data_IF_785452141744
#
_entry.id   IF_785452141744
#
_cell.length_a   1.000
_cell.length_b   1.000
_cell.length_c   1.000
_cell.angle_alpha   90.00
_cell.angle_beta   90.00
_cell.angle_gamma   90.00
#
_symmetry.space_group_name_H-M   'P 1'
#
loop_
_entity.id
_entity.type
_entity.pdbx_description
1 polymer ?
#
# COMPACT_ATOMS: atom_id res chain seq x y z
N UNK A 1 -13.04 -28.77 47.03
CA UNK A 1 -13.16 -27.52 46.54
C UNK A 1 -12.27 -27.74 45.40
N UNK A 2 -12.89 -27.97 44.22
CA UNK A 2 -11.93 -28.30 43.15
C UNK A 2 -12.63 -28.24 41.84
N UNK A 3 -13.38 -26.83 42.17
CA UNK A 3 -14.37 -26.09 40.71
C UNK A 3 -14.38 -24.99 40.36
N UNK A 4 -13.27 -24.20 41.54
CA UNK A 4 -13.02 -22.64 40.76
C UNK A 4 -11.81 -22.50 39.78
N UNK A 5 -11.30 -23.35 40.09
CA UNK A 5 -10.04 -22.84 39.16
C UNK A 5 -10.39 -23.00 37.62
N UNK A 6 -11.57 -24.10 36.73
CA UNK A 6 -11.37 -23.79 35.92
C UNK A 6 -11.98 -22.90 34.59
N UNK A 7 -12.39 -21.83 35.69
CA UNK A 7 -13.59 -20.72 35.04
C UNK A 7 -12.55 -19.50 34.72
N UNK A 8 -11.07 -19.65 35.50
CA UNK A 8 -10.31 -18.10 35.31
C UNK A 8 -9.60 -18.33 33.60
N UNK A 9 -9.74 -19.49 33.71
CA UNK A 9 -8.47 -19.73 32.44
C UNK A 9 -8.93 -19.60 30.87
N UNK A 10 -10.71 -19.14 30.91
CA UNK A 10 -11.08 -18.90 29.33
C UNK A 10 -11.41 -17.90 29.40
N UNK A 11 -11.20 -16.76 30.53
CA UNK A 11 -10.97 -15.30 30.34
C UNK A 11 -9.64 -13.98 29.97
N UNK A 12 -8.45 -15.28 30.01
CA UNK A 12 -7.30 -14.86 29.92
C UNK A 12 -6.94 -15.11 28.09
N UNK A 13 -7.81 -15.36 27.17
CA UNK A 13 -7.57 -15.43 25.79
C UNK A 13 -8.09 -14.04 25.26
N UNK A 14 -6.76 -13.36 25.58
CA UNK A 14 -6.48 -12.16 25.20
C UNK A 14 -6.17 -12.11 23.46
N UNK A 15 -7.05 -12.18 22.35
CA UNK A 15 -6.76 -12.57 21.14
C UNK A 15 -5.49 -11.78 20.83
N UNK A 16 -5.06 -12.94 20.49
CA UNK A 16 -3.98 -12.14 19.88
C UNK A 16 -4.03 -11.88 18.60
N UNK A 17 -3.89 -10.86 18.19
CA UNK A 17 -4.40 -9.98 16.96
C UNK A 17 -3.09 -10.08 16.12
N UNK A 18 -3.23 -11.21 14.86
CA UNK A 18 -1.59 -11.39 14.01
C UNK A 18 -1.34 -9.91 13.84
N UNK A 19 -0.15 -9.59 13.64
CA UNK A 19 0.11 -8.12 13.31
C UNK A 19 -0.17 -8.18 12.18
N UNK A 20 -1.47 -6.78 12.00
CA UNK A 20 -1.84 -6.40 10.64
C UNK A 20 -0.74 -5.26 9.76
N UNK A 21 -0.06 -5.77 8.72
CA UNK A 21 0.63 -4.31 7.84
C UNK A 21 -0.02 -3.59 7.07
N UNK A 22 -0.67 -2.48 7.11
CA UNK A 22 -1.48 -1.81 6.26
C UNK A 22 -0.31 -1.10 5.27
N UNK A 23 -0.44 -0.83 4.04
CA UNK A 23 0.22 0.16 3.18
C UNK A 23 -0.97 1.11 2.56
N UNK A 24 -0.07 2.67 2.45
CA UNK A 24 -0.84 3.49 2.03
C UNK A 24 0.12 4.47 0.55
N UNK A 25 -0.85 4.57 -0.50
CA UNK A 25 0.32 5.31 -1.46
C UNK A 25 -1.31 7.10 -1.38
N UNK A 26 -0.52 7.78 -0.88
CA UNK A 26 -0.38 9.62 -1.29
C UNK A 26 0.20 9.88 -2.45
N UNK A 27 -0.81 10.87 -3.22
CA UNK A 27 -0.67 11.67 -3.97
C UNK A 27 -0.71 13.26 -3.95
N UNK A 28 0.45 13.71 -3.86
CA UNK A 28 0.24 15.59 -3.36
C UNK A 28 0.38 16.08 -4.67
N UNK A 29 -0.24 17.15 -5.04
CA UNK A 29 -0.19 17.84 -6.05
C UNK A 29 0.09 19.59 -5.95
N UNK A 30 0.97 20.30 -6.37
CA UNK A 30 1.30 21.51 -6.16
C UNK A 30 1.97 22.32 -6.94
N UNK A 31 1.14 23.52 -7.36
CA UNK A 31 2.02 24.44 -8.52
C UNK A 31 3.70 23.69 -8.87
N UNK A 32 4.04 23.89 -7.56
CA UNK A 32 6.01 23.78 -7.80
C UNK A 32 6.35 22.27 -7.61
N UNK A 33 5.18 21.50 -6.89
CA UNK A 33 6.09 19.67 -7.00
C UNK A 33 4.50 18.64 -6.91
N UNK A 34 5.04 17.66 -7.47
CA UNK A 34 4.30 16.77 -7.33
C UNK A 34 5.34 15.45 -6.32
N UNK A 35 4.23 14.95 -5.23
CA UNK A 35 5.28 14.06 -4.12
C UNK A 35 4.09 12.77 -4.29
N UNK A 36 4.74 11.62 -4.39
CA UNK A 36 3.83 10.89 -4.08
C UNK A 36 4.55 10.09 -3.06
N UNK A 37 3.97 9.64 -1.80
CA UNK A 37 4.73 8.83 -0.74
C UNK A 37 3.82 7.52 -0.67
N UNK A 38 4.81 6.29 -0.04
CA UNK A 38 4.38 5.31 0.51
C UNK A 38 4.78 5.32 1.91
N UNK A 39 3.65 4.63 2.71
CA UNK A 39 3.29 4.65 4.43
C UNK A 39 3.22 3.57 4.14
N UNK A 40 3.46 3.53 5.46
CA UNK A 40 3.11 1.74 6.04
C UNK A 40 2.58 1.99 7.74
N UNK A 41 1.79 1.72 8.29
CA UNK A 41 1.22 1.00 9.77
C UNK A 41 1.11 0.11 10.12
N UNK A 42 1.11 -0.47 11.11
CA UNK A 42 1.03 -1.63 11.77
C UNK A 42 -0.08 -1.57 13.17
N UNK A 43 -1.19 -2.39 12.60
CA UNK A 43 -2.10 -2.72 13.62
C UNK A 43 -3.20 -1.44 14.06
N UNK A 44 -3.63 -0.86 15.03
CA UNK A 44 -4.41 0.20 15.22
C UNK A 44 -3.67 1.52 15.00
N UNK A 45 -2.78 1.74 14.66
CA UNK A 45 -2.17 2.87 13.19
C UNK A 45 -2.60 2.93 12.43
N UNK A 46 -2.44 1.63 11.44
CA UNK A 46 -3.37 1.88 10.47
C UNK A 46 -4.78 1.93 10.24
N UNK A 47 -5.48 0.79 11.46
CA UNK A 47 -6.61 1.76 11.61
C UNK A 47 -7.14 2.66 11.34
N UNK A 48 -6.04 3.33 12.48
CA UNK A 48 -6.47 4.97 12.79
C UNK A 48 -6.35 5.31 11.17
N UNK A 49 -4.95 5.05 10.12
CA UNK A 49 -5.01 6.15 9.03
C UNK A 49 -6.14 5.62 8.57
N UNK A 50 -6.84 4.24 8.71
CA UNK A 50 -8.07 3.90 7.30
C UNK A 50 -9.02 5.05 7.89
N UNK A 51 -9.24 5.41 8.90
CA UNK A 51 -10.15 5.83 9.52
C UNK A 51 -10.01 8.01 8.92
N UNK A 52 -8.73 8.12 9.10
CA UNK A 52 -8.21 9.48 8.90
C UNK A 52 -8.10 9.67 7.27
N UNK A 53 -9.23 9.02 6.56
CA UNK A 53 -9.30 8.74 4.64
C UNK A 53 -8.89 10.53 4.48
N UNK A 54 -7.81 10.31 3.36
CA UNK A 54 -7.52 11.77 2.81
C UNK A 54 -8.02 11.60 1.46
N UNK A 55 -8.54 12.55 0.24
CA UNK A 55 -9.11 11.64 -0.93
C UNK A 55 -8.21 11.49 -1.57
N UNK A 56 -6.94 12.17 -1.92
CA UNK A 56 -5.72 11.68 -2.23
C UNK A 56 -4.85 10.66 -1.74
N UNK A 57 -4.91 9.98 -1.13
CA UNK A 57 -4.24 8.61 -0.05
C UNK A 57 -5.26 7.42 -0.10
N UNK A 58 -4.81 6.39 -0.51
CA UNK A 58 -5.76 5.51 -0.60
C UNK A 58 -4.68 4.13 0.05
N UNK A 59 -5.40 3.08 0.75
CA UNK A 59 -4.77 1.97 1.46
C UNK A 59 -4.80 0.86 0.05
N UNK A 60 -3.90 0.59 0.12
CA UNK A 60 -3.71 -0.66 -0.98
C UNK A 60 -4.42 -1.78 -1.65
N UNK A 61 -5.27 -2.49 -0.88
CA UNK A 61 -6.24 -2.97 -0.26
C UNK A 61 -7.25 -2.59 -1.19
N UNK A 62 -7.42 -1.08 -1.29
CA UNK A 62 -8.67 -0.75 -2.30
C UNK A 62 -8.36 -0.50 -3.59
N UNK A 63 -7.09 -0.58 -4.11
CA UNK A 63 -6.95 -1.03 -5.43
C UNK A 63 -7.11 -2.27 -5.98
N UNK A 64 -8.43 -3.75 -5.24
CA UNK A 64 -8.35 -4.76 -5.52
C UNK A 64 -10.10 -4.84 -5.18
N UNK A 65 -10.65 -5.76 -6.47
CA UNK A 65 -12.27 -6.16 -5.87
C UNK A 65 -12.11 -7.18 -5.68
N UNK A 66 -12.70 -8.22 -4.92
CA UNK A 66 -12.43 -9.57 -4.73
C UNK A 66 -14.35 -9.86 -5.08
N UNK A 67 -14.04 -10.23 -6.49
CA UNK A 67 -15.64 -11.08 -6.70
C UNK A 67 -15.79 -12.36 -5.65
N UNK A 68 -17.09 -12.15 -4.98
CA UNK A 68 -17.38 -13.40 -4.39
C UNK A 68 -18.40 -14.09 -4.91
N UNK A 69 -18.13 -14.69 -6.12
CA UNK A 69 -19.70 -15.50 -6.90
C UNK A 69 -18.72 -17.02 -6.75
N UNK A 70 -19.15 -17.69 -6.11
CA UNK A 70 -18.93 -18.88 -5.85
C UNK A 70 -17.32 -19.54 -5.19
N UNK A 71 -17.93 -20.45 -4.15
CA UNK A 71 -17.08 -21.04 -3.13
C UNK A 71 -15.26 -21.24 -3.67
N UNK A 72 -15.08 -21.40 -4.76
CA UNK A 72 -13.76 -22.05 -5.55
C UNK A 72 -12.94 -20.98 -6.30
N UNK A 73 -13.35 -19.95 -6.29
CA UNK A 73 -12.49 -19.16 -7.29
C UNK A 73 -12.34 -17.52 -7.04
N UNK A 74 -11.40 -17.13 -6.20
CA UNK A 74 -11.64 -15.51 -5.67
C UNK A 74 -11.25 -14.87 -7.55
N UNK A 75 -11.61 -14.49 -7.68
CA UNK A 75 -11.24 -13.63 -8.78
C UNK A 75 -11.02 -12.12 -8.47
N UNK A 76 -9.19 -11.86 -8.22
CA UNK A 76 -8.98 -10.54 -8.35
C UNK A 76 -9.35 -9.35 -9.22
N UNK A 77 -9.94 -8.50 -9.30
CA UNK A 77 -9.90 -7.64 -10.47
C UNK A 77 -9.46 -6.32 -9.80
N UNK A 78 -8.06 -5.91 -10.52
CA UNK A 78 -7.70 -4.82 -10.54
C UNK A 78 -8.37 -3.58 -10.91
N UNK A 79 -8.20 -2.39 -9.24
CA UNK A 79 -8.49 -0.71 -9.55
C UNK A 79 -7.19 -0.01 -9.58
N UNK A 80 -7.55 0.71 -10.91
CA UNK A 80 -6.52 1.70 -10.67
C UNK A 80 -7.46 3.08 -10.22
N UNK A 81 -6.61 4.15 -9.64
CA UNK A 81 -6.71 5.57 -9.09
C UNK A 81 -5.80 6.69 -10.37
N UNK A 82 -6.60 7.50 -10.25
CA UNK A 82 -5.84 7.99 -11.55
C UNK A 82 -5.72 9.74 -11.00
N UNK A 83 -4.69 10.28 -11.01
CA UNK A 83 -4.69 11.65 -10.18
C UNK A 83 -4.19 12.69 -11.96
N UNK A 84 -4.94 13.67 -11.97
CA UNK A 84 -4.43 14.66 -12.42
C UNK A 84 -3.10 15.70 -12.04
N UNK A 85 -2.59 16.51 -12.28
CA UNK A 85 -1.60 16.83 -11.49
C UNK A 85 -0.74 17.97 -12.19
N UNK A 86 -0.95 19.53 -12.13
CA UNK A 86 -0.52 20.46 -12.74
C UNK A 86 0.68 21.34 -11.93
N UNK A 87 2.33 21.03 -12.49
CA UNK A 87 3.21 21.61 -12.20
C UNK A 87 3.55 22.97 -13.14
N UNK A 88 3.44 23.83 -12.28
CA UNK A 88 2.84 25.30 -13.81
C UNK A 88 1.92 24.92 -14.16
N UNK A 89 2.54 25.42 -15.75
CA UNK A 89 1.49 25.06 -16.78
C UNK A 89 1.39 23.62 -17.36
N UNK A 90 2.21 22.78 -17.12
CA UNK A 90 2.64 21.43 -17.19
C UNK A 90 1.57 20.24 -16.73
N UNK A 91 0.87 19.58 -17.51
CA UNK A 91 -0.46 18.97 -16.46
C UNK A 91 0.81 17.20 -16.63
N UNK A 92 0.96 16.54 -15.88
CA UNK A 92 0.79 15.05 -15.38
C UNK A 92 -0.14 14.29 -15.12
N UNK A 93 -0.18 12.96 -15.50
CA UNK A 93 -1.39 11.85 -15.18
C UNK A 93 -0.73 10.67 -14.10
N UNK A 94 -0.66 10.93 -12.83
CA UNK A 94 -0.39 9.85 -12.27
C UNK A 94 -1.41 8.44 -11.66
N UNK A 95 -1.13 7.84 -12.35
CA UNK A 95 -2.03 6.27 -12.19
C UNK A 95 -1.56 5.76 -11.12
N UNK A 96 -2.42 5.22 -10.28
CA UNK A 96 -1.83 4.01 -9.05
C UNK A 96 -2.34 2.95 -9.22
N UNK A 97 -1.83 1.93 -10.06
CA UNK A 97 -2.42 0.49 -9.81
C UNK A 97 -1.95 -0.36 -8.66
N UNK A 98 -2.53 -1.66 -8.35
CA UNK A 98 -2.60 -2.65 -7.61
C UNK A 98 -1.09 -3.21 -8.02
N UNK A 99 -0.02 -3.37 -6.95
CA UNK A 99 0.55 -4.15 -7.03
C UNK A 99 0.62 -5.66 -6.59
N UNK A 100 0.36 -7.10 -7.31
CA UNK A 100 -0.11 -8.38 -6.52
C UNK A 100 1.16 -8.89 -6.45
N UNK A 101 1.80 -9.56 -5.45
CA UNK A 101 2.94 -10.90 -5.11
C UNK A 101 2.88 -11.79 -6.19
N UNK A 102 3.88 -12.37 -7.14
CA UNK A 102 3.73 -13.52 -7.92
C UNK A 102 4.08 -14.55 -7.13
N UNK A 103 2.67 -15.34 -7.39
CA UNK A 103 3.01 -17.31 -6.73
C UNK A 103 2.58 -17.29 -5.52
N UNK A 104 2.66 -18.42 -5.06
CA UNK A 104 2.60 -18.69 -3.65
C UNK A 104 3.51 -18.80 -2.30
N UNK A 105 3.45 -17.74 -1.27
CA UNK A 105 4.44 -17.75 -0.55
C UNK A 105 4.26 -18.67 0.69
N UNK A 106 5.28 -19.45 0.90
CA UNK A 106 5.14 -20.62 1.80
C UNK A 106 5.30 -20.18 3.39
N UNK A 107 5.11 -19.14 3.39
CA UNK A 107 4.44 -18.98 5.07
C UNK A 107 3.48 -18.24 4.97
N UNK A 108 2.45 -18.27 4.00
CA UNK A 108 0.84 -18.10 4.55
C UNK A 108 0.56 -16.58 3.99
N UNK A 109 -0.25 -15.73 4.25
CA UNK A 109 -0.49 -14.56 4.41
C UNK A 109 -0.89 -13.65 2.86
N UNK A 110 0.78 -14.12 2.46
CA UNK A 110 1.45 -12.79 1.25
C UNK A 110 -0.16 -12.42 0.13
N UNK A 111 -0.54 -13.61 -0.05
CA UNK A 111 -1.45 -13.96 -1.36
C UNK A 111 -2.80 -12.66 -0.92
N UNK A 112 -3.08 -12.34 0.02
CA UNK A 112 -3.97 -11.61 1.09
C UNK A 112 -3.55 -10.34 0.73
N UNK A 113 -2.61 -10.10 0.87
CA UNK A 113 -1.73 -8.52 0.33
C UNK A 113 -1.94 -8.04 -0.77
N UNK A 114 -2.30 -6.67 -1.16
CA UNK A 114 -2.37 -5.93 -2.32
C UNK A 114 -1.00 -4.72 -1.91
N UNK A 115 0.38 -4.68 -3.20
CA UNK A 115 0.85 -3.68 -2.92
C UNK A 115 -0.06 -2.55 -3.99
N UNK A 116 1.35 -1.67 -4.09
CA UNK A 116 1.09 -0.59 -4.85
C UNK A 116 2.29 -0.32 -6.57
N UNK A 117 1.85 -0.19 -7.24
CA UNK A 117 2.50 0.32 -8.66
C UNK A 117 1.80 2.34 -8.88
N UNK A 118 2.82 3.04 -8.91
CA UNK A 118 2.73 3.72 -9.22
C UNK A 118 3.46 4.41 -10.62
N UNK A 119 2.07 4.79 -11.53
CA UNK A 119 3.06 5.51 -13.18
C UNK A 119 2.71 6.75 -13.56
N UNK A 120 4.06 7.55 -13.85
CA UNK A 120 3.60 8.55 -14.08
C UNK A 120 4.19 9.18 -15.19
N UNK A 121 3.14 9.82 -16.07
CA UNK A 121 3.31 10.03 -17.60
C UNK A 121 3.04 11.89 -17.64
N UNK A 122 4.04 12.19 -18.65
CA UNK A 122 3.53 13.77 -19.05
C UNK A 122 3.11 13.27 -20.56
N UNK A 123 2.19 13.51 -21.01
CA UNK A 123 1.26 13.43 -22.08
C UNK A 123 0.98 11.88 -22.24
N UNK A 124 1.61 11.35 -23.60
CA UNK A 124 1.97 9.76 -23.80
C UNK A 124 3.30 8.96 -23.11
N UNK A 125 4.28 10.08 -23.08
CA UNK A 125 5.49 9.62 -21.94
C UNK A 125 5.45 8.83 -21.16
N UNK A 126 5.59 7.87 -20.74
CA UNK A 126 5.54 7.23 -19.42
C UNK A 126 7.14 7.68 -18.71
N UNK A 127 7.05 8.90 -17.58
CA UNK A 127 8.77 8.73 -16.75
C UNK A 127 8.62 7.78 -15.70
N UNK A 128 7.89 7.47 -14.68
CA UNK A 128 7.81 6.41 -13.77
C UNK A 128 7.21 5.61 -13.70
N UNK A 129 7.45 4.08 -13.84
CA UNK A 129 6.76 2.95 -13.01
C UNK A 129 7.16 2.10 -12.24
N UNK A 130 6.96 2.63 -10.77
CA UNK A 130 7.65 2.47 -9.81
C UNK A 130 7.02 1.91 -8.66
N UNK A 131 7.11 0.84 -7.71
CA UNK A 131 5.98 0.36 -6.58
C UNK A 131 6.80 -0.60 -5.52
N UNK A 132 5.92 -1.32 -4.99
CA UNK A 132 6.50 -2.17 -4.24
C UNK A 132 5.40 -3.61 -4.30
N UNK A 133 5.57 -4.81 -4.15
CA UNK A 133 4.62 -5.70 -4.24
C UNK A 133 4.27 -5.99 -2.91
N UNK A 134 2.96 -6.71 -2.19
CA UNK A 134 3.03 -7.37 -1.01
C UNK A 134 3.54 -8.07 -0.49
N UNK A 135 4.82 -8.36 -0.91
CA UNK A 135 5.55 -9.45 -0.17
C UNK A 135 7.26 -9.51 -0.83
N UNK A 136 7.87 -7.78 -1.16
CA UNK A 136 8.77 -7.81 -1.45
C UNK A 136 9.34 -7.88 -0.35
N UNK A 137 10.02 -8.95 0.48
CA UNK A 137 11.41 -8.41 1.62
C UNK A 137 12.65 -8.48 1.21
N UNK A 138 13.26 -8.44 0.13
CA UNK A 138 14.36 -8.28 -0.38
C UNK A 138 14.11 -7.30 -1.20
N UNK A 139 15.73 -6.37 -1.36
CA UNK A 139 15.83 -5.13 -2.26
C UNK A 139 15.34 -3.92 -1.73
N UNK A 140 14.98 -3.11 -2.44
CA UNK A 140 14.74 -1.30 -2.33
C UNK A 140 13.46 -1.20 -2.94
N UNK A 141 12.98 -1.19 -2.16
CA UNK A 141 11.24 -0.24 -2.27
C UNK A 141 11.57 1.11 -2.47
N UNK A 142 10.14 1.67 -3.51
CA UNK A 142 9.93 3.69 -3.17
C UNK A 142 8.92 3.55 -2.49
N UNK A 143 10.11 4.86 -1.40
CA UNK A 143 8.86 5.39 -0.57
C UNK A 143 8.53 6.89 -0.64
N UNK A 144 9.17 7.67 -1.86
CA UNK A 144 9.06 8.69 -2.41
C UNK A 144 9.15 8.62 -3.62
N UNK A 145 8.16 9.45 -4.41
CA UNK A 145 8.66 9.65 -5.69
C UNK A 145 7.99 11.37 -5.47
N UNK A 146 9.23 12.54 -5.95
CA UNK A 146 8.78 13.59 -6.18
C UNK A 146 9.49 14.44 -7.62
N UNK A 147 8.58 15.11 -8.41
CA UNK A 147 8.72 15.99 -9.82
C UNK A 147 8.71 17.54 -8.95
N UNK A 148 10.03 17.82 -9.36
CA UNK A 148 10.28 19.47 -9.12
C UNK A 148 9.45 20.13 -10.57
N UNK A 149 9.16 21.13 -10.46
CA UNK A 149 8.86 22.59 -11.73
C UNK A 149 10.26 22.51 -12.82
N UNK A 150 10.36 21.72 -13.80
CA UNK A 150 11.16 21.94 -14.64
C UNK A 150 12.35 20.89 -14.55
N UNK A 151 12.55 19.99 -12.95
CA UNK A 151 13.27 19.18 -13.07
C UNK A 151 12.83 17.31 -13.53
N UNK A 152 13.65 16.59 -13.45
CA UNK A 152 13.60 15.17 -13.63
C UNK A 152 12.93 14.73 -12.11
N UNK A 153 11.98 13.48 -12.48
CA UNK A 153 11.35 13.08 -11.76
C UNK A 153 13.08 12.43 -10.60
N UNK A 154 12.53 11.97 -9.43
CA UNK A 154 13.22 11.57 -8.72
C UNK A 154 13.21 10.67 -7.43
N UNK A 155 13.53 9.62 -7.24
CA UNK A 155 12.74 8.12 -6.73
C UNK A 155 13.65 7.94 -5.33
N UNK A 156 13.16 8.54 -4.16
CA UNK A 156 13.85 7.92 -2.40
C UNK A 156 13.68 6.46 -2.66
N UNK A 157 14.41 5.53 -1.87
CA UNK A 157 14.48 3.77 -2.00
C UNK A 157 14.48 4.13 -0.16
N UNK A 158 13.84 3.16 -0.05
CA UNK A 158 14.76 2.25 1.44
C UNK A 158 14.82 0.59 1.45
N UNK A 159 15.67 -0.26 1.84
CA UNK A 159 15.41 -1.59 2.27
C UNK A 159 14.09 -2.16 2.26
N UNK A 160 13.73 -2.94 1.62
CA UNK A 160 12.19 -3.33 1.64
C UNK A 160 12.29 -4.00 3.60
N UNK A 161 12.87 -4.39 3.84
CA UNK A 161 12.73 -5.03 5.38
C UNK A 161 12.55 -3.88 6.23
N UNK A 162 13.09 -2.79 6.10
CA UNK A 162 12.83 -1.53 7.04
C UNK A 162 12.01 -0.70 6.46
N UNK A 163 11.05 -0.70 5.74
CA UNK A 163 10.16 -0.32 4.82
C UNK A 163 8.55 -1.28 5.74
N UNK A 164 8.98 -2.36 5.66
CA UNK A 164 8.20 -3.49 6.44
C UNK A 164 7.74 -3.52 8.09
N UNK A 165 9.42 -3.94 8.50
CA UNK A 165 9.50 -4.01 9.71
C UNK A 165 10.11 -2.95 10.94
N UNK A 166 10.38 -1.95 9.49
CA UNK A 166 11.32 -0.87 10.69
C UNK A 166 12.74 -1.11 11.32
N UNK A 167 13.05 -0.15 11.62
CA UNK A 167 14.57 -0.21 11.52
C UNK A 167 14.67 -0.89 12.91
#
# INVERSE_FOLDING_TARGET
MLRIVFLVLLWSSQTAWADQLYVFVGVDCTPQRIQIKFERAWNGEGELMLTQRRPNRWFTEELRKVDSDDDIHFQTKPISKTVLCHLGNVEFRVVVNPQFAPGWHPVGHCATRTGARVEIYRGEKRLIADGLDACTEDGSVPVSIAIRAGGSPTVTRMPAREFIWGS
#
